data_IF_922975584443
#
_entry.id   IF_922975584443
#
_cell.length_a   1.000
_cell.length_b   1.000
_cell.length_c   1.000
_cell.angle_alpha   90.00
_cell.angle_beta   90.00
_cell.angle_gamma   90.00
#
_symmetry.space_group_name_H-M   'P 1'
#
loop_
_entity.id
_entity.type
_entity.pdbx_description
1 polymer ?
#
# COMPACT_ATOMS: atom_id res chain seq x y z
N UNK A 1 -12.14 4.22 14.81
CA UNK A 1 -11.07 2.94 14.60
C UNK A 1 -10.96 3.28 13.11
N UNK A 2 -9.68 3.91 12.40
CA UNK A 2 -9.31 4.67 11.07
C UNK A 2 -9.05 2.91 10.71
N UNK A 3 -8.86 2.56 9.13
CA UNK A 3 -9.14 1.59 8.55
C UNK A 3 -7.24 1.24 8.84
N UNK A 4 -7.25 0.29 8.13
CA UNK A 4 -5.36 -0.20 8.01
C UNK A 4 -5.37 0.41 6.89
N UNK A 5 -4.16 1.18 6.71
CA UNK A 5 -3.70 1.81 5.49
C UNK A 5 -2.12 1.60 4.63
N UNK A 6 -2.22 1.71 4.02
CA UNK A 6 -0.96 1.37 3.22
C UNK A 6 -0.52 2.71 2.23
N UNK A 7 0.43 2.92 1.78
CA UNK A 7 0.79 3.67 0.92
C UNK A 7 2.35 2.88 -0.02
N UNK A 8 1.65 2.54 -1.19
CA UNK A 8 2.33 1.70 -2.35
C UNK A 8 3.08 2.48 -2.87
N UNK A 9 4.82 2.59 -3.04
CA UNK A 9 5.29 3.65 -3.38
C UNK A 9 6.09 2.81 -4.76
N UNK A 10 5.50 3.28 -5.58
CA UNK A 10 6.60 2.08 -6.76
C UNK A 10 7.37 3.51 -7.71
N UNK A 11 8.31 2.50 -8.53
CA UNK A 11 9.18 3.67 -9.41
C UNK A 11 7.99 4.10 -10.35
N UNK A 12 7.83 5.42 -11.04
CA UNK A 12 6.93 6.07 -11.94
C UNK A 12 6.77 5.03 -13.27
N UNK A 13 7.53 4.71 -13.75
CA UNK A 13 7.65 3.83 -14.83
C UNK A 13 7.09 2.61 -14.75
N UNK A 14 6.71 2.52 -13.53
CA UNK A 14 6.31 0.77 -12.78
C UNK A 14 4.55 1.24 -12.53
N UNK A 15 4.19 2.67 -12.69
CA UNK A 15 2.80 3.20 -12.29
C UNK A 15 1.27 2.36 -13.24
N UNK A 16 1.56 2.73 -14.35
CA UNK A 16 0.67 1.78 -15.49
C UNK A 16 0.82 0.13 -14.61
N UNK A 17 1.73 -0.35 -14.92
CA UNK A 17 1.77 -1.92 -13.76
C UNK A 17 1.10 -2.22 -12.82
N UNK A 18 1.06 -1.07 -12.18
CA UNK A 18 0.87 -1.23 -10.40
C UNK A 18 -1.19 -0.95 -10.90
N UNK A 19 -1.56 0.21 -11.54
CA UNK A 19 -3.02 0.35 -11.50
C UNK A 19 -3.63 -0.27 -12.01
N UNK A 20 -3.10 -1.16 -13.13
CA UNK A 20 -3.21 -2.44 -14.17
C UNK A 20 -3.88 -3.27 -12.89
N UNK A 21 -2.51 -3.53 -12.38
CA UNK A 21 -2.78 -4.95 -11.54
C UNK A 21 -4.23 -4.72 -10.49
N UNK A 22 -4.05 -3.52 -9.97
CA UNK A 22 -5.01 -3.38 -8.79
C UNK A 22 -6.42 -3.48 -9.16
N UNK A 23 -6.47 -2.84 -10.44
CA UNK A 23 -7.57 -2.30 -11.12
C UNK A 23 -7.81 -3.96 -11.81
N UNK A 24 -7.37 -4.74 -12.05
CA UNK A 24 -7.68 -6.30 -12.00
C UNK A 24 -9.06 -6.86 -10.75
N UNK A 25 -8.70 -6.62 -10.17
CA UNK A 25 -9.52 -6.79 -9.19
C UNK A 25 -11.57 -6.09 -9.18
N UNK A 26 -11.45 -5.72 -9.70
CA UNK A 26 -12.51 -4.98 -10.38
C UNK A 26 -13.08 -3.54 -9.59
N UNK A 27 -11.62 -2.89 -9.55
CA UNK A 27 -12.64 -1.41 -8.64
C UNK A 27 -13.09 -0.33 -9.60
N UNK A 28 -14.14 -0.02 -8.61
CA UNK A 28 -15.29 0.85 -9.27
C UNK A 28 -14.72 2.31 -8.79
N UNK A 29 -14.99 3.44 -9.81
CA UNK A 29 -15.42 4.50 -8.89
C UNK A 29 -15.99 4.98 -8.34
N UNK A 30 -15.96 5.78 -6.85
CA UNK A 30 -16.79 6.14 -6.03
C UNK A 30 -17.01 8.02 -6.83
N UNK A 31 -18.42 7.78 -6.85
CA UNK A 31 -18.72 9.30 -7.15
C UNK A 31 -18.63 10.15 -6.02
N UNK A 32 -18.66 9.89 -4.97
CA UNK A 32 -19.07 10.84 -3.99
C UNK A 32 -17.55 11.51 -3.39
N UNK A 33 -16.61 10.58 -3.72
CA UNK A 33 -14.88 11.08 -3.37
C UNK A 33 -14.06 11.00 -4.09
N UNK A 34 -14.10 10.91 -5.32
CA UNK A 34 -13.35 10.41 -6.35
C UNK A 34 -12.41 9.49 -6.32
N UNK A 35 -12.35 9.25 -5.00
CA UNK A 35 -11.38 8.12 -4.60
C UNK A 35 -12.39 6.46 -5.78
N UNK A 36 -11.25 5.69 -5.35
CA UNK A 36 -11.86 4.26 -6.31
C UNK A 36 -12.66 3.29 -4.85
N UNK A 37 -13.40 2.35 -5.29
CA UNK A 37 -13.60 1.53 -4.24
C UNK A 37 -13.38 -0.19 -5.04
N UNK A 38 -13.43 -0.80 -4.04
CA UNK A 38 -12.74 -2.41 -4.15
C UNK A 38 -14.24 -3.07 -3.40
N UNK A 39 -14.79 -3.84 -3.94
CA UNK A 39 -15.45 -5.19 -2.74
C UNK A 39 -14.73 -6.16 -3.09
N UNK A 40 -14.07 -7.02 -2.56
CA UNK A 40 -13.58 -7.98 -3.07
C UNK A 40 -12.90 -9.32 -1.75
N UNK A 41 -13.55 -10.15 -2.29
CA UNK A 41 -13.83 -11.80 -0.77
C UNK A 41 -14.14 -11.08 0.32
N UNK A 42 -15.51 -10.41 0.36
CA UNK A 42 -16.66 -10.11 1.56
C UNK A 42 -15.91 -8.94 2.39
N UNK A 43 -14.69 -8.04 1.83
CA UNK A 43 -13.71 -7.68 2.52
C UNK A 43 -14.03 -5.68 1.25
N UNK A 44 -14.20 -4.73 1.94
CA UNK A 44 -14.31 -3.27 1.35
C UNK A 44 -12.83 -2.61 1.53
N UNK A 45 -12.56 -2.34 0.21
CA UNK A 45 -11.28 -1.28 0.17
C UNK A 45 -11.79 -0.24 -0.68
N UNK A 46 -10.35 1.27 0.20
CA UNK A 46 -10.74 2.29 -0.62
C UNK A 46 -8.91 2.12 -1.37
N UNK A 47 -9.36 2.84 -2.49
CA UNK A 47 -7.84 3.62 -3.15
C UNK A 47 -7.86 4.93 -3.63
N UNK A 48 -6.63 5.29 -3.60
CA UNK A 48 -6.31 6.72 -4.69
C UNK A 48 -5.06 6.72 -4.83
N UNK A 49 -5.23 5.79 -6.72
CA UNK A 49 -4.16 5.94 -7.19
C UNK A 49 -3.81 7.06 -8.42
N UNK A 50 -4.16 8.55 -7.92
CA UNK A 50 -4.05 9.95 -8.42
C UNK A 50 -2.60 9.79 -8.25
N UNK A 51 -1.64 9.95 -7.58
CA UNK A 51 -0.59 10.28 -7.05
C UNK A 51 -0.35 11.13 -6.27
N UNK A 52 -1.53 11.98 -5.92
CA UNK A 52 -1.45 12.87 -4.97
C UNK A 52 -0.92 13.21 -3.66
N UNK A 53 -1.60 11.55 -3.32
CA UNK A 53 -0.26 11.25 -1.81
C UNK A 53 1.00 11.22 -1.44
N UNK A 54 1.35 11.91 -2.38
CA UNK A 54 2.92 12.00 -2.44
C UNK A 54 3.24 13.83 -1.49
N UNK A 55 2.00 14.65 -2.10
CA UNK A 55 2.01 16.07 -1.56
C UNK A 55 1.98 15.40 -0.05
N UNK A 56 1.53 14.69 0.48
CA UNK A 56 1.40 14.81 2.20
C UNK A 56 3.11 14.51 2.61
N UNK A 57 4.01 13.60 1.69
CA UNK A 57 5.46 13.79 2.33
C UNK A 57 6.01 14.94 2.26
N UNK A 58 6.93 14.44 3.80
CA UNK A 58 8.24 15.86 3.90
C UNK A 58 9.06 15.63 2.68
N UNK A 59 9.91 16.78 1.93
CA UNK A 59 11.17 16.28 1.16
C UNK A 59 11.64 15.78 1.46
N UNK A 60 12.11 15.47 2.59
CA UNK A 60 13.23 14.69 2.61
C UNK A 60 12.86 12.89 3.03
N UNK A 61 11.92 12.91 2.78
CA UNK A 61 10.75 11.54 3.16
C UNK A 61 11.23 11.13 1.59
N UNK A 62 10.66 11.90 0.29
CA UNK A 62 10.87 11.53 -0.82
C UNK A 62 11.72 11.29 -1.48
N UNK A 63 12.91 12.50 -0.79
CA UNK A 63 14.35 12.51 -1.12
C UNK A 63 15.09 10.82 -1.20
N UNK A 64 14.61 10.41 0.28
CA UNK A 64 15.36 8.88 0.65
C UNK A 64 14.46 8.28 -0.26
N UNK A 65 13.16 8.30 -0.56
CA UNK A 65 12.57 7.49 -1.22
C UNK A 65 12.78 7.11 -2.40
N UNK A 66 13.44 8.23 -3.17
CA UNK A 66 13.73 8.56 -4.56
C UNK A 66 15.36 7.83 -4.59
N UNK A 67 15.92 7.89 -3.52
CA UNK A 67 17.34 7.38 -3.65
C UNK A 67 17.35 5.86 -3.27
N UNK A 68 16.44 5.28 -3.62
CA UNK A 68 16.08 3.91 -3.53
C UNK A 68 15.11 3.56 -4.60
N UNK A 69 14.40 3.99 -5.15
CA UNK A 69 13.17 3.34 -6.11
C UNK A 69 13.22 4.38 -7.46
N UNK A 70 13.95 5.55 -7.48
CA UNK A 70 14.30 6.04 -8.51
C UNK A 70 12.65 7.41 -8.21
N UNK A 71 12.30 7.73 -9.49
CA UNK A 71 11.24 8.85 -9.81
C UNK A 71 9.85 8.54 -8.69
N UNK A 72 9.41 8.81 -7.71
CA UNK A 72 8.81 7.82 -7.05
C UNK A 72 6.70 7.81 -7.81
N UNK A 73 5.98 7.02 -7.72
CA UNK A 73 4.44 7.38 -7.59
C UNK A 73 4.24 6.58 -6.38
N UNK A 74 2.97 7.29 -6.08
CA UNK A 74 2.02 6.79 -4.68
C UNK A 74 0.98 6.13 -5.09
N UNK A 75 0.16 5.11 -4.57
CA UNK A 75 -1.01 4.65 -3.89
C UNK A 75 -1.41 4.18 -2.98
N UNK A 76 -2.10 5.15 -2.26
CA UNK A 76 -2.74 5.01 -1.24
C UNK A 76 -4.20 3.87 -1.37
N UNK A 77 -3.90 3.17 -0.54
CA UNK A 77 -4.85 1.64 0.11
C UNK A 77 -5.52 1.99 1.37
N UNK A 78 -6.84 1.92 1.26
CA UNK A 78 -7.37 1.65 3.14
C UNK A 78 -8.32 0.61 2.86
N UNK A 79 -8.00 -0.47 4.21
CA UNK A 79 -8.40 -2.14 4.18
C UNK A 79 -9.37 -1.96 5.04
N UNK A 80 -10.68 -2.53 4.97
CA UNK A 80 -12.04 -2.88 5.73
C UNK A 80 -11.48 -3.41 7.41
N UNK A 81 -10.33 -3.87 7.12
CA UNK A 81 -9.67 -4.73 8.53
C UNK A 81 -8.15 -5.02 8.12
N UNK A 82 -7.18 -5.44 9.22
CA UNK A 82 -6.00 -6.56 9.03
C UNK A 82 -6.32 -7.70 7.92
N UNK A 83 -7.34 -8.29 8.07
CA UNK A 83 -7.36 -9.50 7.49
C UNK A 83 -7.72 -8.86 5.96
N UNK A 84 -8.35 -8.05 5.60
CA UNK A 84 -8.78 -7.69 4.48
C UNK A 84 -7.13 -7.36 3.52
N UNK A 85 -6.49 -6.51 4.59
CA UNK A 85 -5.07 -6.15 3.92
C UNK A 85 -4.29 -6.98 3.67
N UNK A 86 -4.28 -8.20 4.58
CA UNK A 86 -3.58 -9.53 4.10
C UNK A 86 -3.50 -10.29 2.77
N UNK A 87 -5.25 -9.77 3.16
CA UNK A 87 -5.75 -10.79 1.66
C UNK A 87 -5.47 -10.33 0.29
N UNK A 88 -5.43 -8.60 0.43
CA UNK A 88 -5.18 -7.92 -0.77
C UNK A 88 -3.81 -7.86 -0.86
N UNK A 89 -3.06 -7.24 0.10
CA UNK A 89 -1.48 -6.95 -0.36
C UNK A 89 -1.01 -8.08 -0.60
N UNK A 90 -0.76 -9.63 0.00
CA UNK A 90 -0.44 -11.12 -0.57
C UNK A 90 -1.05 -10.88 -1.67
N UNK A 91 -1.99 -10.28 -2.36
CA UNK A 91 -2.21 -10.62 -3.94
C UNK A 91 -1.93 -10.02 -4.69
N UNK A 92 -1.59 -8.39 -4.65
CA UNK A 92 -1.10 -7.39 -5.28
C UNK A 92 0.52 -7.47 -5.49
N UNK A 93 0.90 -7.78 -4.41
CA UNK A 93 2.56 -7.14 -4.09
C UNK A 93 3.42 -8.40 -4.48
N UNK A 94 3.26 -9.95 -4.50
CA UNK A 94 4.09 -10.52 -5.19
C UNK A 94 4.85 -10.47 -6.90
N UNK A 95 6.04 -10.37 -6.52
CA UNK A 95 7.05 -9.97 -7.70
C UNK A 95 7.36 -8.27 -7.61
N UNK A 96 6.22 -7.35 -6.88
CA UNK A 96 6.52 -6.23 -7.20
C UNK A 96 8.14 -5.55 -6.14
N UNK A 97 8.55 -4.62 -7.02
CA UNK A 97 10.01 -4.39 -6.94
C UNK A 97 10.00 -2.92 -6.46
N UNK A 98 9.16 -2.79 -5.43
CA UNK A 98 8.94 -0.92 -4.98
C UNK A 98 8.69 -1.02 -3.13
N UNK A 99 8.32 -0.08 -3.25
CA UNK A 99 8.20 0.34 -1.08
C UNK A 99 6.89 0.75 -0.56
N UNK A 100 6.60 0.02 0.33
CA UNK A 100 5.28 0.21 1.24
C UNK A 100 5.94 0.90 2.46
N UNK A 101 5.05 1.98 2.36
CA UNK A 101 4.70 2.84 3.88
C UNK A 101 3.79 2.19 4.30
N UNK A 102 3.68 1.99 5.70
CA UNK A 102 3.18 1.17 6.40
C UNK A 102 1.54 2.42 7.04
N UNK A 103 1.83 3.61 6.70
CA UNK A 103 1.37 5.06 6.81
C UNK A 103 1.34 4.85 8.66
N UNK A 104 2.41 3.98 8.86
CA UNK A 104 2.65 4.37 10.55
C UNK A 104 4.68 4.46 10.41
N UNK A 105 4.81 5.03 10.35
CA UNK A 105 6.43 5.50 10.61
C UNK A 105 7.33 5.07 10.00
N UNK A 106 7.23 3.35 9.04
CA UNK A 106 7.62 2.92 8.28
C UNK A 106 7.51 2.58 7.11
N UNK A 107 8.90 2.75 6.75
CA UNK A 107 9.25 2.68 4.44
C UNK A 107 9.48 1.16 4.54
N UNK A 108 8.79 -0.07 4.26
CA UNK A 108 9.66 -1.25 4.02
C UNK A 108 9.53 -1.68 2.65
N UNK A 109 11.29 -2.56 1.70
CA UNK A 109 11.12 -3.13 0.98
C UNK A 109 9.20 -4.08 0.71
N UNK A 110 9.14 -4.42 -0.60
CA UNK A 110 7.66 -4.78 -0.57
C UNK A 110 7.40 -6.18 -0.06
N UNK A 111 9.03 -7.35 -0.63
CA UNK A 111 9.41 -8.11 -0.08
C UNK A 111 9.34 -8.48 1.29
N UNK A 112 10.14 -7.86 1.63
CA UNK A 112 10.00 -7.70 3.12
C UNK A 112 8.99 -7.49 4.46
N UNK A 113 7.96 -6.82 3.19
CA UNK A 113 6.93 -6.37 4.07
C UNK A 113 5.88 -7.80 3.84
N UNK A 114 5.83 -8.57 2.75
CA UNK A 114 5.36 -9.75 2.65
C UNK A 114 5.99 -10.74 3.18
N UNK A 115 7.06 -11.10 3.73
CA UNK A 115 8.01 -11.90 4.47
C UNK A 115 7.29 -11.70 5.85
N UNK A 116 6.98 -9.90 6.36
CA UNK A 116 6.50 -10.60 7.51
C UNK A 116 4.79 -10.81 7.68
N UNK A 117 4.14 -9.75 6.73
CA UNK A 117 2.57 -10.92 6.61
C UNK A 117 3.12 -12.05 6.68
N UNK A 118 3.94 -13.19 6.07
CA UNK A 118 3.50 -14.18 5.89
C UNK A 118 4.18 -14.99 7.79
N UNK A 119 5.15 -14.68 7.66
CA UNK A 119 6.04 -15.18 9.30
C UNK A 119 4.73 -14.49 10.16
N UNK A 120 4.12 -13.09 10.34
CA UNK A 120 3.56 -13.00 11.54
C UNK A 120 1.55 -12.62 11.43
N UNK A 121 1.20 -13.22 11.01
CA UNK A 121 -0.58 -13.42 10.59
C UNK A 121 -1.02 -12.72 11.70
N UNK A 122 -0.75 -12.26 12.87
CA UNK A 122 -1.40 -11.60 13.96
C UNK A 122 -0.86 -10.10 13.39
N UNK A 123 0.40 -9.88 13.09
CA UNK A 123 0.89 -8.42 12.91
C UNK A 123 0.00 -7.54 12.62
N UNK A 124 0.07 -6.08 13.43
CA UNK A 124 -1.21 -5.01 12.52
C UNK A 124 -0.06 -3.83 13.20
N UNK A 125 0.51 -3.74 12.25
CA UNK A 125 1.44 -2.73 12.00
C UNK A 125 1.18 -1.20 12.50
N UNK A 126 -0.26 -0.95 12.69
CA UNK A 126 -0.57 -0.10 13.64
C UNK A 126 -0.32 0.01 15.20
N UNK A 127 0.18 -1.08 15.32
CA UNK A 127 0.33 -1.10 17.02
C UNK A 127 1.81 -1.76 17.86
N UNK A 128 2.28 -2.39 16.19
CA UNK A 128 3.71 -3.41 16.64
C UNK A 128 4.38 -2.83 15.48
N UNK A 129 5.50 -2.09 15.51
CA UNK A 129 6.47 -1.99 14.82
C UNK A 129 7.50 -3.21 14.02
N UNK A 130 7.23 -2.66 13.18
CA UNK A 130 8.09 -4.34 12.53
C UNK A 130 9.18 -4.74 12.84
N UNK A 131 9.96 -3.52 13.53
CA UNK A 131 11.53 -3.95 14.50
C UNK A 131 11.28 -5.08 15.62
N UNK A 132 9.81 -4.88 16.29
CA UNK A 132 9.56 -5.59 17.38
C UNK A 132 9.05 -7.17 16.79
N UNK A 133 9.48 -7.52 15.64
CA UNK A 133 8.58 -8.78 14.98
C UNK A 133 10.27 -9.82 15.30
N UNK A 134 10.54 -10.58 15.75
CA UNK A 134 12.04 -11.44 15.95
C UNK A 134 11.72 -12.46 14.91
#
# INVERSE_FOLDING_TARGET
MSWPSVIILAPAEQRLSLETRIRSFGLAPDPATGCERLYWQGYSYYFDLSGDILDDFEPEDLEQITARIGEPYGAYVSCGSMDAARAFLGQVLPGFNGLLDTNHYEVLPADEFLDLLARHPQWDWRRIPSTDLH
#
